data_IF_041851013932
#
_entry.id   IF_041851013932
#
_cell.length_a   1.000
_cell.length_b   1.000
_cell.length_c   1.000
_cell.angle_alpha   90.00
_cell.angle_beta   90.00
_cell.angle_gamma   90.00
#
_symmetry.space_group_name_H-M   'P 1'
#
loop_
_entity.id
_entity.type
_entity.pdbx_description
1 polymer ?
#
# COMPACT_ATOMS: atom_id res chain seq x y z
N UNK A 1 -5.57 -4.64 26.16
CA UNK A 1 -6.22 -5.22 27.54
C UNK A 1 -7.30 -6.21 27.24
N UNK A 2 -7.72 -7.32 27.83
CA UNK A 2 -8.80 -8.38 27.45
C UNK A 2 -9.75 -8.25 28.74
N UNK A 3 -10.95 -7.71 28.54
CA UNK A 3 -11.80 -8.24 30.09
C UNK A 3 -12.31 -9.27 30.47
N UNK A 4 -12.53 -9.31 31.52
CA UNK A 4 -12.68 -10.58 32.59
C UNK A 4 -13.98 -11.74 31.99
N UNK A 5 -14.51 -10.97 30.81
CA UNK A 5 -15.66 -11.84 30.28
C UNK A 5 -14.72 -12.58 28.80
N UNK A 6 -13.31 -12.84 28.36
CA UNK A 6 -13.33 -13.00 27.22
C UNK A 6 -11.30 -13.95 28.16
N UNK A 7 -11.38 -15.15 27.86
CA UNK A 7 -9.92 -16.00 28.16
C UNK A 7 -9.67 -16.57 27.17
N UNK A 8 -8.03 -16.80 27.09
CA UNK A 8 -7.36 -17.85 26.69
C UNK A 8 -7.63 -19.04 26.69
N UNK A 9 -8.07 -20.02 25.74
CA UNK A 9 -8.20 -21.42 25.82
C UNK A 9 -7.35 -22.04 25.00
N UNK A 10 -6.58 -23.24 25.22
CA UNK A 10 -6.15 -24.07 24.10
C UNK A 10 -7.26 -25.08 23.98
N UNK A 11 -7.32 -25.26 22.54
CA UNK A 11 -8.27 -26.05 21.82
C UNK A 11 -7.77 -27.14 20.26
N UNK A 12 -8.44 -27.96 19.59
CA UNK A 12 -8.41 -28.18 18.60
C UNK A 12 -9.17 -28.88 17.67
N UNK A 13 -10.27 -27.62 17.30
CA UNK A 13 -10.78 -27.61 16.09
C UNK A 13 -10.40 -27.85 14.59
N UNK A 14 -9.20 -26.98 14.53
CA UNK A 14 -8.49 -27.34 13.27
C UNK A 14 -7.79 -28.57 12.87
N UNK A 15 -7.99 -29.51 13.87
CA UNK A 15 -7.14 -30.58 13.76
C UNK A 15 -5.44 -30.98 14.31
N UNK A 16 -5.23 -29.54 14.96
CA UNK A 16 -4.06 -29.27 15.72
C UNK A 16 -4.09 -28.37 17.04
N UNK A 17 -3.16 -28.52 17.79
CA UNK A 17 -3.33 -27.64 19.03
C UNK A 17 -3.14 -26.18 18.28
N UNK A 18 -4.34 -25.15 19.32
CA UNK A 18 -4.38 -24.13 18.90
C UNK A 18 -4.43 -23.54 20.21
N UNK A 19 -4.54 -21.68 20.16
CA UNK A 19 -5.40 -21.19 21.49
C UNK A 19 -5.99 -19.92 20.67
N UNK A 20 -7.03 -19.61 21.18
CA UNK A 20 -7.79 -18.70 21.05
C UNK A 20 -8.30 -18.02 22.02
N UNK A 21 -9.28 -16.95 22.33
CA UNK A 21 -10.16 -16.37 22.83
C UNK A 21 -11.26 -16.77 22.95
N UNK A 22 -12.08 -16.97 23.98
CA UNK A 22 -13.34 -17.58 24.12
C UNK A 22 -14.36 -16.73 25.28
N UNK A 23 -15.74 -16.57 24.89
CA UNK A 23 -16.45 -16.12 26.00
C UNK A 23 -16.77 -16.91 26.60
N UNK A 24 -16.48 -16.11 28.30
CA UNK A 24 -16.71 -16.78 29.84
C UNK A 24 -18.01 -16.73 30.15
N UNK A 25 -18.79 -15.74 29.85
CA UNK A 25 -20.29 -15.42 30.02
C UNK A 25 -21.29 -15.47 28.38
N UNK A 26 -22.47 -15.35 28.29
CA UNK A 26 -23.31 -14.68 27.43
C UNK A 26 -23.09 -13.26 27.40
N UNK A 27 -22.47 -12.99 26.00
CA UNK A 27 -22.19 -11.58 26.06
C UNK A 27 -23.45 -11.40 24.53
N UNK A 28 -23.95 -9.51 25.23
CA UNK A 28 -25.21 -8.65 24.11
C UNK A 28 -24.05 -8.44 22.84
N UNK A 29 -24.48 -7.78 22.18
CA UNK A 29 -23.68 -7.39 20.84
C UNK A 29 -23.45 -6.01 21.06
N UNK A 30 -22.19 -5.57 20.06
CA UNK A 30 -21.93 -4.38 20.95
C UNK A 30 -20.72 -4.36 22.13
N UNK A 31 -20.84 -6.19 22.66
CA UNK A 31 -19.88 -5.90 24.19
C UNK A 31 -18.56 -5.27 23.55
N UNK A 32 -17.76 -4.50 24.71
CA UNK A 32 -16.55 -4.82 24.39
C UNK A 32 -15.44 -6.11 24.39
N UNK A 33 -14.85 -6.87 23.63
CA UNK A 33 -13.65 -7.88 24.14
C UNK A 33 -12.38 -7.86 23.83
N UNK A 34 -12.14 -6.43 23.68
CA UNK A 34 -10.55 -6.08 23.58
C UNK A 34 -10.75 -4.39 23.29
N UNK A 35 -9.72 -3.86 24.48
CA UNK A 35 -9.38 -2.16 23.98
C UNK A 35 -7.61 -2.08 24.50
N UNK A 36 -7.14 -1.18 23.47
CA UNK A 36 -6.13 -0.48 23.25
C UNK A 36 -6.04 0.34 23.73
N UNK A 37 -5.27 0.55 25.08
CA UNK A 37 -4.75 2.09 25.89
C UNK A 37 -3.73 2.60 25.09
N UNK A 38 -3.93 3.08 23.84
CA UNK A 38 -2.82 4.13 23.29
C UNK A 38 -1.75 4.65 23.90
N UNK A 39 -2.24 5.48 25.21
CA UNK A 39 -1.49 6.36 25.97
C UNK A 39 -0.44 5.66 27.11
N UNK A 40 -0.81 4.18 27.17
CA UNK A 40 0.30 3.94 28.18
C UNK A 40 0.77 2.45 27.23
N UNK A 41 0.31 2.12 26.24
CA UNK A 41 0.51 0.65 25.40
C UNK A 41 1.30 1.31 23.81
N UNK A 42 2.36 2.20 23.84
CA UNK A 42 2.63 2.16 21.99
C UNK A 42 2.70 0.88 21.44
N UNK A 43 2.50 1.12 20.36
CA UNK A 43 3.11 0.06 19.32
C UNK A 43 3.87 -0.04 18.80
N UNK A 44 4.42 -1.17 19.05
CA UNK A 44 5.84 -1.36 18.25
C UNK A 44 5.41 -2.10 16.90
N UNK A 45 6.47 -1.39 15.53
CA UNK A 45 6.08 -1.99 14.67
C UNK A 45 7.30 -2.46 13.49
N UNK A 46 6.91 -3.05 13.21
CA UNK A 46 8.07 -3.65 12.18
C UNK A 46 8.01 -3.77 10.40
N UNK A 47 9.09 -3.53 9.95
CA UNK A 47 9.01 -3.74 8.66
C UNK A 47 9.23 -5.08 7.97
N UNK A 48 8.62 -5.28 6.99
CA UNK A 48 8.89 -6.83 6.40
C UNK A 48 9.99 -7.23 6.38
N UNK A 49 10.83 -6.69 6.02
CA UNK A 49 12.22 -7.00 6.16
C UNK A 49 12.89 -7.51 7.40
N UNK A 50 12.39 -6.35 8.31
CA UNK A 50 13.10 -6.30 9.55
C UNK A 50 12.69 -7.44 10.10
N UNK A 51 11.49 -8.51 9.89
CA UNK A 51 10.48 -9.43 10.36
C UNK A 51 11.25 -10.58 9.43
N UNK A 52 11.34 -10.59 8.04
CA UNK A 52 12.12 -11.82 7.39
C UNK A 52 13.61 -12.06 7.81
N UNK A 53 14.26 -11.06 8.16
CA UNK A 53 15.83 -11.39 8.82
C UNK A 53 15.81 -11.79 10.30
N UNK A 54 15.05 -11.80 10.94
CA UNK A 54 15.01 -11.90 12.37
C UNK A 54 14.47 -13.73 12.41
N UNK A 55 15.60 -14.15 13.72
CA UNK A 55 15.83 -15.39 13.80
C UNK A 55 14.41 -16.23 14.15
N UNK A 56 13.69 -15.26 14.40
CA UNK A 56 12.75 -16.17 15.44
C UNK A 56 11.07 -15.14 14.54
N UNK A 57 11.75 -15.52 12.81
CA UNK A 57 10.66 -14.83 11.90
C UNK A 57 9.35 -15.43 11.99
N UNK A 58 9.42 -16.63 12.54
CA UNK A 58 7.61 -17.75 11.86
C UNK A 58 7.03 -16.87 13.70
N UNK A 59 7.34 -16.71 14.46
CA UNK A 59 6.98 -16.16 15.55
C UNK A 59 6.50 -14.89 15.30
N UNK A 60 7.24 -13.85 14.77
CA UNK A 60 7.09 -12.64 14.56
C UNK A 60 5.62 -12.63 13.27
N UNK A 61 6.02 -13.22 12.28
CA UNK A 61 4.92 -13.49 11.09
C UNK A 61 3.78 -14.27 11.86
N UNK A 62 3.46 -15.40 12.34
CA UNK A 62 2.53 -15.69 12.85
C UNK A 62 1.26 -14.93 14.19
N UNK A 63 2.16 -14.29 15.04
CA UNK A 63 1.64 -13.19 15.55
C UNK A 63 1.69 -11.45 15.10
N UNK A 64 0.95 -11.76 13.97
CA UNK A 64 1.09 -9.97 13.08
C UNK A 64 0.18 -9.83 12.43
N UNK A 65 -0.26 -8.64 12.50
CA UNK A 65 -1.44 -8.02 11.42
C UNK A 65 -0.82 -6.44 11.15
N UNK A 66 -0.97 -5.75 9.86
CA UNK A 66 -0.62 -4.80 8.95
C UNK A 66 -1.74 -4.08 9.86
N UNK A 67 -0.88 -2.50 10.22
CA UNK A 67 -0.81 -1.10 10.49
C UNK A 67 -0.84 -0.09 9.91
N UNK A 68 -0.57 -0.63 8.47
CA UNK A 68 0.55 0.92 7.54
C UNK A 68 1.14 0.19 6.59
N UNK A 69 1.48 0.28 5.27
CA UNK A 69 2.32 -0.25 4.03
C UNK A 69 3.76 -0.28 5.06
N UNK A 70 4.14 -1.70 4.50
CA UNK A 70 5.22 -2.23 4.81
C UNK A 70 5.25 -1.92 6.78
N UNK A 71 4.42 -2.02 7.35
CA UNK A 71 4.79 -2.25 9.11
C UNK A 71 3.43 -2.96 9.32
N UNK A 72 3.99 -3.49 10.36
CA UNK A 72 3.09 -4.92 10.79
C UNK A 72 3.30 -4.40 12.36
N UNK A 73 2.50 -4.38 12.66
CA UNK A 73 2.29 -5.12 14.50
C UNK A 73 2.34 -6.10 14.88
N UNK A 74 3.61 -6.50 15.83
CA UNK A 74 4.00 -7.93 15.74
C UNK A 74 4.51 -7.88 17.26
N UNK A 75 5.08 -9.32 17.66
CA UNK A 75 5.37 -9.54 19.57
C UNK A 75 6.54 -10.77 19.04
N UNK A 76 7.24 -10.86 19.88
CA UNK A 76 8.30 -11.80 20.08
C UNK A 76 7.74 -12.97 21.99
N UNK A 77 7.28 -12.49 22.20
CA UNK A 77 6.36 -12.91 23.49
C UNK A 77 5.24 -12.48 23.74
N UNK A 78 4.41 -13.84 22.67
CA UNK A 78 2.57 -13.43 23.00
C UNK A 78 2.46 -14.20 23.70
N UNK A 79 2.87 -14.89 24.48
CA UNK A 79 2.34 -15.58 25.65
C UNK A 79 2.18 -14.30 27.18
N UNK A 80 2.83 -13.21 26.77
CA UNK A 80 2.78 -12.34 27.93
C UNK A 80 1.38 -11.75 27.77
N UNK A 81 0.94 -11.80 26.49
CA UNK A 81 -0.29 -10.91 26.17
C UNK A 81 -1.21 -11.78 25.17
N UNK A 82 -2.64 -11.88 25.96
CA UNK A 82 -3.36 -13.32 25.44
C UNK A 82 -4.00 -12.31 24.16
N UNK A 83 -4.30 -11.09 24.01
CA UNK A 83 -4.78 -10.80 22.92
C UNK A 83 -4.33 -10.72 21.80
N UNK A 84 -2.94 -11.27 21.39
CA UNK A 84 -2.54 -11.66 19.93
C UNK A 84 -2.95 -13.03 19.74
N UNK A 85 -4.07 -13.66 20.13
CA UNK A 85 -4.30 -14.93 20.27
C UNK A 85 -6.04 -15.14 19.28
N UNK A 86 -6.59 -14.09 19.08
CA UNK A 86 -7.58 -13.71 17.90
C UNK A 86 -7.43 -14.53 16.73
N UNK A 87 -8.06 -15.21 16.78
CA UNK A 87 -8.50 -16.36 15.36
C UNK A 87 -9.39 -15.99 14.72
N UNK A 88 -9.09 -15.76 13.20
CA UNK A 88 -9.86 -15.67 12.09
C UNK A 88 -10.96 -16.31 12.00
N UNK A 89 -12.62 -15.35 11.17
CA UNK A 89 -13.21 -16.74 10.94
C UNK A 89 -13.63 -15.67 9.57
N UNK A 90 -14.36 -16.16 8.71
CA UNK A 90 -14.98 -15.34 7.63
C UNK A 90 -16.55 -14.80 7.69
N UNK A 91 -17.22 -15.39 8.70
CA UNK A 91 -18.67 -15.14 9.27
C UNK A 91 -18.21 -14.92 11.09
N UNK A 92 -17.26 -13.20 11.06
CA UNK A 92 -17.14 -13.37 12.76
C UNK A 92 -17.98 -12.97 13.72
N UNK A 93 -17.73 -13.31 14.37
CA UNK A 93 -18.88 -12.76 16.17
C UNK A 93 -18.65 -11.07 16.52
N UNK A 94 -16.99 -11.23 16.32
CA UNK A 94 -16.67 -10.06 16.77
C UNK A 94 -16.01 -8.81 15.43
N UNK A 95 -15.73 -7.84 15.69
CA UNK A 95 -15.36 -6.82 14.40
C UNK A 95 -14.34 -5.89 15.31
N UNK A 96 -14.05 -5.01 14.37
CA UNK A 96 -13.15 -3.62 15.21
C UNK A 96 -14.05 -2.56 14.89
N UNK A 97 -13.87 -1.59 15.81
CA UNK A 97 -14.16 0.12 16.04
C UNK A 97 -13.06 0.78 16.34
N UNK A 98 -12.67 1.14 14.98
CA UNK A 98 -11.08 1.84 14.53
C UNK A 98 -10.25 0.75 15.40
N UNK A 99 -9.17 1.47 15.17
CA UNK A 99 -7.86 1.02 15.73
C UNK A 99 -7.85 0.41 16.92
N UNK A 100 -8.47 1.12 18.11
CA UNK A 100 -8.11 0.87 19.68
C UNK A 100 -9.43 -0.60 20.34
N UNK A 101 -10.21 -0.96 19.57
CA UNK A 101 -11.53 -1.61 20.15
C UNK A 101 -11.56 -2.73 19.27
N UNK A 102 -12.10 -4.18 19.58
CA UNK A 102 -12.78 -5.36 19.28
C UNK A 102 -14.25 -5.47 20.32
N UNK A 103 -14.82 -5.28 19.36
CA UNK A 103 -16.60 -5.42 19.73
C UNK A 103 -17.44 -6.64 19.39
N UNK A 104 -18.18 -7.41 20.19
CA UNK A 104 -18.92 -8.33 19.43
C UNK A 104 -20.07 -8.06 18.27
N UNK A 105 -20.12 -8.70 17.24
CA UNK A 105 -21.08 -8.01 15.94
C UNK A 105 -22.51 -8.63 16.19
N UNK A 106 -22.23 -9.62 16.99
CA UNK A 106 -23.85 -10.17 17.65
C UNK A 106 -23.70 -10.53 18.79
N UNK A 107 -24.93 -10.99 19.30
CA UNK A 107 -24.93 -12.00 20.98
C UNK A 107 -24.14 -12.96 20.65
N UNK A 108 -23.17 -13.29 21.79
CA UNK A 108 -22.18 -14.13 21.38
C UNK A 108 -22.99 -15.29 22.90
N UNK A 109 -22.47 -16.85 23.13
CA UNK A 109 -22.81 -17.39 23.80
C UNK A 109 -21.73 -18.03 24.95
N UNK A 110 -21.54 -17.99 25.86
CA UNK A 110 -20.72 -18.62 26.80
C UNK A 110 -20.09 -19.52 25.91
N UNK A 111 -18.66 -19.78 26.15
CA UNK A 111 -17.88 -20.78 25.39
C UNK A 111 -17.62 -20.77 24.12
N UNK A 112 -18.46 -19.79 22.92
CA UNK A 112 -17.87 -19.11 21.91
C UNK A 112 -17.09 -19.27 21.52
N UNK A 113 -16.04 -19.23 20.42
CA UNK A 113 -15.06 -18.50 20.53
C UNK A 113 -14.88 -16.92 19.61
N UNK A 114 -14.16 -16.23 19.81
CA UNK A 114 -14.03 -14.92 19.55
C UNK A 114 -13.22 -14.81 18.29
N UNK A 115 -13.58 -14.34 17.45
CA UNK A 115 -13.37 -14.39 15.82
C UNK A 115 -13.21 -12.82 15.50
N UNK A 116 -12.52 -12.41 14.88
CA UNK A 116 -12.77 -11.31 13.56
C UNK A 116 -12.30 -11.68 12.33
N UNK A 117 -12.24 -11.32 11.23
CA UNK A 117 -12.53 -11.17 10.08
C UNK A 117 -10.65 -10.78 9.63
N UNK A 118 -9.61 -11.19 9.16
CA UNK A 118 -8.60 -10.94 9.07
C UNK A 118 -8.32 -10.24 7.75
N UNK A 119 -9.35 -9.81 6.79
CA UNK A 119 -9.38 -8.79 5.83
C UNK A 119 -9.84 -7.58 6.65
N UNK A 120 -9.91 -7.13 8.05
CA UNK A 120 -10.37 -6.03 8.36
C UNK A 120 -9.19 -5.26 8.47
N UNK A 121 -7.91 -5.67 8.66
CA UNK A 121 -6.72 -5.60 9.13
C UNK A 121 -5.34 -5.88 7.81
N UNK A 122 -6.40 -6.68 6.86
CA UNK A 122 -4.93 -6.86 6.18
C UNK A 122 -4.91 -6.93 4.58
N UNK A 123 -4.25 -6.13 3.85
CA UNK A 123 -4.11 -6.00 2.41
C UNK A 123 -3.42 -7.48 1.40
N UNK A 124 -2.62 -7.56 0.25
CA UNK A 124 -2.12 -8.78 0.06
C UNK A 124 -0.65 -8.52 -0.01
N UNK A 125 -0.40 -7.06 0.66
CA UNK A 125 0.92 -7.60 1.11
C UNK A 125 1.26 -7.76 2.66
N UNK A 126 -0.04 -9.02 3.25
CA UNK A 126 0.22 -8.86 4.24
C UNK A 126 0.97 -10.51 4.10
N UNK A 127 1.67 -10.52 5.42
CA UNK A 127 2.61 -11.72 5.43
C UNK A 127 1.87 -13.09 5.92
N UNK A 128 0.46 -13.40 5.89
CA UNK A 128 -0.50 -14.14 5.69
C UNK A 128 -1.16 -14.43 4.34
N UNK A 129 -0.48 -13.63 3.04
CA UNK A 129 -1.14 -13.69 2.37
C UNK A 129 -1.19 -15.54 1.68
N UNK A 130 -2.32 -16.03 1.33
CA UNK A 130 -2.15 -17.28 0.97
C UNK A 130 -2.82 -18.03 1.74
N UNK A 131 -2.33 -17.86 2.89
CA UNK A 131 -3.36 -18.44 4.23
C UNK A 131 -4.30 -19.44 3.77
N UNK A 132 -4.42 -20.91 4.31
CA UNK A 132 -5.62 -21.83 3.73
C UNK A 132 -6.00 -21.55 5.17
N UNK A 133 -7.86 -21.05 4.72
CA UNK A 133 -8.91 -20.66 5.63
C UNK A 133 -9.72 -22.40 6.17
N UNK A 134 -9.54 -22.20 7.53
CA UNK A 134 -9.99 -23.27 8.01
C UNK A 134 -11.46 -22.77 8.97
N UNK A 135 -11.63 -21.86 8.85
CA UNK A 135 -13.20 -21.70 10.17
C UNK A 135 -14.32 -22.22 9.66
N UNK A 136 -14.68 -23.10 8.80
CA UNK A 136 -16.18 -23.92 8.78
C UNK A 136 -17.02 -23.28 8.40
N UNK A 137 -16.97 -21.90 8.38
CA UNK A 137 -18.20 -20.86 7.86
C UNK A 137 -18.76 -21.27 6.39
N UNK A 138 -19.97 -21.41 6.07
CA UNK A 138 -20.60 -21.51 4.96
C UNK A 138 -20.37 -20.42 3.93
N UNK A 139 -19.69 -19.44 4.53
CA UNK A 139 -19.69 -18.23 3.82
C UNK A 139 -17.68 -18.35 3.67
N UNK A 140 -16.90 -19.50 3.81
CA UNK A 140 -15.56 -19.64 3.74
C UNK A 140 -15.03 -19.08 2.52
N UNK A 141 -14.06 -18.42 2.64
CA UNK A 141 -13.30 -18.05 1.58
C UNK A 141 -12.50 -18.45 0.68
N UNK A 142 -11.82 -19.81 1.65
CA UNK A 142 -10.86 -21.16 1.52
C UNK A 142 -9.50 -20.19 1.41
N UNK A 143 -8.87 -19.67 0.45
CA UNK A 143 -7.98 -18.94 0.77
C UNK A 143 -7.78 -17.87 1.22
N UNK A 144 -7.01 -16.93 2.21
CA UNK A 144 -7.41 -15.33 2.71
C UNK A 144 -6.18 -15.24 1.16
N UNK A 145 -6.84 -14.18 0.21
CA UNK A 145 -6.13 -13.56 -0.45
C UNK A 145 -5.68 -11.97 0.10
N UNK A 146 -6.89 -11.29 0.73
CA UNK A 146 -6.90 -9.89 1.62
C UNK A 146 -6.92 -8.63 0.15
N UNK A 147 -7.69 -9.55 -0.57
CA UNK A 147 -7.67 -8.57 -1.82
C UNK A 147 -9.46 -7.59 -1.28
N UNK A 148 -9.39 -8.43 -0.38
CA UNK A 148 -11.13 -7.62 0.02
C UNK A 148 -11.45 -6.62 0.43
N UNK A 149 -10.50 -5.56 0.34
CA UNK A 149 -10.47 -4.01 0.82
C UNK A 149 -10.89 -3.17 -0.81
N UNK A 150 -10.64 -3.51 -1.83
CA UNK A 150 -10.58 -3.23 -3.20
C UNK A 150 -12.55 -3.67 -2.98
N UNK A 151 -13.01 -4.66 -2.24
CA UNK A 151 -14.40 -4.63 -2.70
C UNK A 151 -15.01 -3.60 -1.95
N UNK A 152 -15.77 -3.00 -2.99
CA UNK A 152 -16.87 -2.07 -2.16
C UNK A 152 -17.98 -2.78 -1.29
N UNK A 153 -18.16 -3.87 -1.88
CA UNK A 153 -19.17 -4.85 -1.29
C UNK A 153 -18.61 -4.94 0.02
N UNK A 154 -17.34 -6.10 0.30
CA UNK A 154 -17.13 -6.01 1.74
C UNK A 154 -16.88 -4.72 2.75
N UNK A 155 -16.46 -3.56 1.81
CA UNK A 155 -16.28 -2.10 2.83
C UNK A 155 -17.82 -2.06 3.21
N UNK A 156 -19.04 -2.15 2.61
CA UNK A 156 -19.95 -1.52 2.73
C UNK A 156 -20.76 -2.23 3.48
N UNK A 157 -20.57 -3.56 4.15
CA UNK A 157 -21.16 -4.69 4.96
C UNK A 157 -20.28 -4.45 6.38
N UNK A 158 -18.96 -4.13 6.35
CA UNK A 158 -17.90 -3.87 7.64
C UNK A 158 -17.70 -1.81 7.36
N UNK A 159 -18.25 -1.45 6.93
CA UNK A 159 -17.83 0.09 7.41
C UNK A 159 -17.93 0.44 8.72
N UNK A 160 -17.24 1.29 9.06
CA UNK A 160 -16.59 1.78 10.27
C UNK A 160 -16.16 0.45 11.18
N UNK A 161 -15.74 -0.95 10.66
CA UNK A 161 -15.52 -2.37 11.44
C UNK A 161 -14.43 -3.03 10.38
N UNK A 162 -13.59 -1.92 9.71
CA UNK A 162 -12.11 -2.26 9.76
C UNK A 162 -11.29 -1.30 10.36
N UNK A 163 -9.92 -1.76 10.28
CA UNK A 163 -9.22 -0.41 10.91
C UNK A 163 -8.89 0.59 9.75
N UNK A 164 -8.36 1.86 10.74
CA UNK A 164 -7.99 2.42 9.94
C UNK A 164 -7.11 2.81 8.55
N UNK A 165 -6.13 1.22 8.51
CA UNK A 165 -5.29 0.99 7.46
C UNK A 165 -5.89 0.80 6.51
N UNK A 166 -7.27 -0.33 6.76
CA UNK A 166 -7.80 -0.66 5.60
C UNK A 166 -8.73 0.41 4.78
N UNK A 167 -9.57 1.10 5.83
CA UNK A 167 -9.97 2.44 5.42
C UNK A 167 -9.31 3.52 4.42
N UNK A 168 -8.25 3.55 4.98
CA UNK A 168 -7.13 4.62 3.64
C UNK A 168 -7.05 3.73 2.78
N UNK A 169 -6.63 2.69 2.41
CA UNK A 169 -6.58 1.88 1.43
C UNK A 169 -7.72 1.84 0.95
N UNK A 170 -8.82 1.72 1.16
CA UNK A 170 -9.99 1.61 0.27
C UNK A 170 -10.41 3.29 -0.19
N UNK A 171 -10.12 4.08 0.65
CA UNK A 171 -10.05 5.72 -0.02
C UNK A 171 -9.37 6.33 -1.06
N UNK A 172 -7.93 5.23 -1.26
CA UNK A 172 -7.38 5.31 -2.16
C UNK A 172 -8.25 5.89 -3.67
N UNK A 173 -7.67 6.88 -4.59
CA UNK A 173 -8.09 7.14 -6.10
C UNK A 173 -8.03 6.44 -7.03
N UNK A 174 -6.63 6.38 -6.82
CA UNK A 174 -5.29 5.58 -7.63
C UNK A 174 -6.17 3.59 -7.81
N UNK A 175 -5.32 3.59 -8.97
CA UNK A 175 -5.36 2.25 -8.81
C UNK A 175 -3.70 1.62 -9.18
N UNK A 176 -3.55 0.49 -8.72
CA UNK A 176 -2.02 -0.26 -8.54
C UNK A 176 -2.32 -1.89 -8.92
N UNK A 177 -1.82 -2.58 -9.34
CA UNK A 177 -1.95 -4.11 -9.41
C UNK A 177 -1.40 -4.77 -8.19
N UNK A 178 -2.11 -5.58 -7.74
CA UNK A 178 -2.07 -6.26 -6.34
C UNK A 178 -0.98 -6.99 -6.33
N UNK A 179 -0.16 -7.37 -7.71
CA UNK A 179 1.31 -7.89 -7.69
C UNK A 179 1.86 -7.03 -7.08
N UNK A 180 1.74 -5.89 -6.54
CA UNK A 180 2.62 -4.66 -6.29
C UNK A 180 2.46 -4.60 -4.39
N UNK A 181 3.63 -4.24 -3.91
CA UNK A 181 3.04 -3.60 -2.58
C UNK A 181 4.40 -2.61 -2.29
N UNK A 182 4.17 -1.30 -1.36
CA UNK A 182 4.74 -0.20 -0.85
C UNK A 182 6.04 -0.64 -0.45
N UNK A 183 6.68 -0.63 -0.36
CA UNK A 183 8.18 -0.98 0.92
C UNK A 183 9.00 0.31 1.31
N UNK A 184 9.90 0.09 1.94
CA UNK A 184 10.81 1.15 2.46
C UNK A 184 11.73 0.38 1.90
N UNK A 185 12.51 1.35 0.93
CA UNK A 185 13.93 1.16 0.34
C UNK A 185 14.90 1.90 1.21
N UNK A 186 14.63 2.87 2.11
CA UNK A 186 15.57 3.31 3.36
C UNK A 186 14.76 3.11 3.98
N UNK A 187 15.49 3.70 6.11
CA UNK A 187 14.93 4.65 6.96
C UNK A 187 13.72 5.86 6.53
N UNK A 188 14.16 6.62 5.55
CA UNK A 188 13.23 7.70 5.16
C UNK A 188 12.52 7.48 3.49
N UNK A 189 12.46 6.21 3.22
CA UNK A 189 12.44 6.53 1.32
C UNK A 189 11.49 4.95 1.11
N UNK A 190 10.34 5.14 0.43
CA UNK A 190 9.53 4.10 0.17
C UNK A 190 9.90 3.76 -1.48
N UNK A 191 9.16 2.80 -1.51
CA UNK A 191 8.99 2.76 -3.30
C UNK A 191 8.35 1.74 -3.31
N UNK A 192 7.60 1.76 -5.05
CA UNK A 192 6.87 0.66 -5.02
C UNK A 192 7.62 -0.75 -5.45
N UNK A 193 7.43 -1.89 -5.78
CA UNK A 193 7.81 -3.30 -5.66
C UNK A 193 7.15 -4.09 -6.49
N UNK A 194 7.17 -4.78 -7.05
CA UNK A 194 6.70 -6.21 -7.49
C UNK A 194 7.10 -7.12 -5.85
N UNK A 195 5.61 -7.62 -5.24
CA UNK A 195 5.52 -8.36 -4.21
C UNK A 195 6.42 -9.60 -4.65
N UNK A 196 7.00 -10.01 -3.13
CA UNK A 196 8.07 -11.41 -3.54
C UNK A 196 7.16 -12.92 -3.91
N UNK A 197 6.31 -12.72 -3.73
CA UNK A 197 5.95 -13.64 -3.68
C UNK A 197 6.40 -14.58 -5.20
N UNK A 198 5.98 -15.66 -5.42
CA UNK A 198 6.60 -16.37 -6.43
C UNK A 198 5.84 -16.33 -7.63
N UNK A 199 4.12 -16.13 -7.63
CA UNK A 199 3.57 -15.94 -8.59
C UNK A 199 3.09 -14.55 -9.49
N UNK A 200 3.84 -13.27 -8.13
CA UNK A 200 3.56 -12.12 -8.78
C UNK A 200 4.18 -11.42 -10.17
N UNK A 201 5.02 -12.08 -10.92
CA UNK A 201 5.10 -11.34 -12.11
C UNK A 201 4.46 -11.17 -12.98
N UNK A 202 4.80 -9.80 -13.53
CA UNK A 202 3.86 -8.70 -14.30
C UNK A 202 5.13 -8.74 -15.66
N UNK A 203 3.80 -8.98 -16.93
CA UNK A 203 5.08 -9.21 -18.07
C UNK A 203 4.96 -7.92 -18.63
N UNK A 204 5.48 -7.84 -19.45
CA UNK A 204 5.84 -6.50 -20.40
C UNK A 204 4.21 -6.03 -21.01
N UNK A 205 3.75 -5.01 -21.28
CA UNK A 205 2.91 -4.12 -21.97
C UNK A 205 1.89 -4.46 -20.73
N UNK A 206 1.47 -5.09 -19.47
CA UNK A 206 0.63 -5.05 -18.39
C UNK A 206 0.77 -3.75 -17.70
N UNK A 207 -0.59 -3.40 -17.34
CA UNK A 207 -0.62 -1.98 -16.51
C UNK A 207 -0.24 -2.52 -15.47
N UNK A 208 0.15 -1.49 -15.03
CA UNK A 208 1.35 -1.82 -13.57
C UNK A 208 -0.10 -0.61 -12.68
N UNK A 209 0.09 0.68 -12.65
CA UNK A 209 -0.76 1.77 -12.50
C UNK A 209 -1.44 2.55 -12.79
N UNK A 210 -2.56 3.64 -12.30
CA UNK A 210 -2.87 4.40 -12.72
C UNK A 210 -3.13 5.16 -11.97
N UNK A 211 -2.64 6.83 -12.16
CA UNK A 211 -2.67 7.91 -11.09
C UNK A 211 -4.02 8.49 -11.45
N UNK A 212 -4.27 8.97 -9.97
CA UNK A 212 -5.67 10.14 -9.59
C UNK A 212 -5.56 10.64 -9.09
N UNK A 213 -6.13 12.12 -9.23
CA UNK A 213 -5.96 13.39 -8.16
C UNK A 213 -6.58 14.28 -8.66
N UNK A 214 -5.87 15.54 -8.32
CA UNK A 214 -6.96 16.93 -8.92
C UNK A 214 -5.81 17.58 -9.58
N UNK A 215 -6.40 17.82 -10.53
CA UNK A 215 -5.79 18.69 -12.00
C UNK A 215 -6.17 20.18 -11.86
N UNK A 216 -4.75 20.28 -11.80
CA UNK A 216 -4.13 21.95 -11.67
C UNK A 216 -3.64 22.42 -12.79
N UNK A 217 -4.02 23.70 -12.95
CA UNK A 217 -3.37 24.72 -14.28
C UNK A 217 -1.80 24.82 -13.69
N UNK A 218 -0.89 25.40 -14.23
CA UNK A 218 0.89 25.21 -13.82
C UNK A 218 1.20 26.69 -13.05
N UNK A 219 0.15 28.10 -13.52
CA UNK A 219 0.03 28.97 -12.69
C UNK A 219 -0.42 28.89 -11.49
N UNK A 220 -1.37 28.10 -11.23
CA UNK A 220 -1.68 27.68 -9.49
C UNK A 220 -0.36 26.60 -8.87
N UNK A 221 -0.02 25.81 -9.44
CA UNK A 221 0.83 24.85 -9.16
C UNK A 221 2.72 25.60 -8.45
N UNK A 222 2.85 26.65 -9.79
CA UNK A 222 3.81 27.05 -9.24
C UNK A 222 3.63 28.26 -8.13
N UNK A 223 2.30 28.66 -8.20
CA UNK A 223 2.10 29.90 -7.30
C UNK A 223 3.08 29.76 -5.76
N UNK A 224 3.38 31.01 -5.72
CA UNK A 224 4.48 31.00 -4.32
C UNK A 224 3.75 30.93 -2.95
N UNK A 225 4.24 29.33 -2.81
CA UNK A 225 3.48 28.94 -1.35
C UNK A 225 2.46 28.67 -1.23
N UNK A 226 1.74 27.75 -2.70
CA UNK A 226 0.71 27.01 -2.57
C UNK A 226 1.51 25.73 -2.41
N UNK A 227 1.68 24.67 -2.58
CA UNK A 227 2.58 23.93 -2.75
C UNK A 227 3.79 24.04 -1.88
N UNK A 228 3.97 22.17 -1.00
CA UNK A 228 5.13 22.19 -0.11
C UNK A 228 6.08 21.27 -0.68
N UNK A 229 7.15 21.16 -0.54
CA UNK A 229 8.22 20.46 -1.10
C UNK A 229 7.63 18.44 -1.53
N UNK A 230 6.96 17.84 -0.68
CA UNK A 230 6.17 16.84 -0.50
C UNK A 230 5.09 17.31 -1.48
N UNK A 231 4.39 17.79 -1.84
CA UNK A 231 3.45 18.09 -2.88
C UNK A 231 4.10 17.93 -4.61
N UNK A 232 5.11 18.56 -4.68
CA UNK A 232 5.99 18.64 -5.66
C UNK A 232 6.34 17.45 -5.95
N UNK A 233 6.98 16.39 -4.94
CA UNK A 233 7.83 15.51 -4.63
C UNK A 233 6.43 14.25 -5.35
N UNK A 234 5.07 14.29 -5.15
CA UNK A 234 4.04 13.50 -5.51
C UNK A 234 3.35 14.08 -6.98
N UNK A 235 3.97 15.59 -7.30
CA UNK A 235 3.01 15.34 -8.63
C UNK A 235 3.50 14.77 -9.81
N UNK A 236 2.55 14.70 -10.59
CA UNK A 236 2.70 14.44 -12.36
C UNK A 236 2.11 15.60 -12.74
N UNK A 237 3.52 15.90 -13.98
CA UNK A 237 3.05 16.87 -14.85
C UNK A 237 2.18 15.64 -16.10
N UNK A 238 0.70 16.17 -15.89
CA UNK A 238 -0.36 15.62 -17.21
C UNK A 238 -0.39 15.72 -18.23
N UNK A 239 -0.39 17.35 -18.77
CA UNK A 239 -0.32 17.79 -19.92
C UNK A 239 0.53 19.11 -19.53
N UNK A 240 1.01 20.10 -21.10
CA UNK A 240 2.31 20.86 -20.91
C UNK A 240 1.69 21.87 -19.71
N UNK A 241 0.40 22.54 -19.22
CA UNK A 241 0.14 23.31 -18.92
C UNK A 241 -0.67 22.49 -17.52
N UNK A 242 -0.81 21.32 -17.33
CA UNK A 242 -1.69 20.56 -16.48
C UNK A 242 -0.72 19.54 -15.62
N UNK A 243 -1.21 19.70 -14.08
CA UNK A 243 -0.55 18.83 -12.93
C UNK A 243 -1.58 17.96 -12.47
N UNK A 244 -1.77 16.90 -12.45
CA UNK A 244 -2.21 16.04 -11.46
C UNK A 244 -1.19 16.59 -10.33
N UNK A 245 -2.26 16.74 -8.82
CA UNK A 245 -1.89 16.89 -7.49
C UNK A 245 -2.24 15.70 -6.72
N UNK A 246 -1.79 15.21 -5.31
CA UNK A 246 -2.38 14.67 -4.34
C UNK A 246 -3.58 15.50 -4.03
N UNK A 247 -4.49 14.72 -3.70
CA UNK A 247 -5.86 15.18 -3.59
C UNK A 247 -5.98 16.07 -2.41
N UNK A 248 -6.33 17.32 -2.24
CA UNK A 248 -6.33 18.77 -1.81
C UNK A 248 -5.80 19.15 -0.18
N UNK A 249 -5.34 19.82 0.53
CA UNK A 249 -4.54 19.66 1.50
C UNK A 249 -5.79 20.78 2.61
N UNK A 250 -6.91 21.20 2.22
CA UNK A 250 -7.91 21.29 2.60
C UNK A 250 -8.74 20.45 2.91
N UNK A 251 -9.04 19.61 2.41
CA UNK A 251 -10.05 18.65 2.72
C UNK A 251 -9.21 17.14 3.48
N UNK A 252 -8.17 17.12 4.14
CA UNK A 252 -7.63 16.26 4.74
C UNK A 252 -6.91 14.25 3.83
N UNK A 253 -7.45 15.06 2.76
CA UNK A 253 -7.31 13.84 1.45
C UNK A 253 -5.65 13.42 1.68
N UNK A 254 -5.13 12.47 0.95
CA UNK A 254 -3.81 11.60 1.53
C UNK A 254 -2.87 11.20 -0.13
N UNK A 255 -2.12 11.26 0.16
CA UNK A 255 -0.68 10.65 -0.52
C UNK A 255 -1.41 9.30 -1.28
N UNK A 256 -1.24 8.97 -2.48
CA UNK A 256 -1.82 7.91 -2.94
C UNK A 256 -0.76 6.70 -3.04
N UNK A 257 -0.81 5.32 -3.08
CA UNK A 257 0.32 4.33 -3.37
C UNK A 257 0.79 4.83 -4.37
N UNK A 258 0.09 4.42 -5.52
CA UNK A 258 0.59 5.23 -6.86
C UNK A 258 1.40 6.48 -6.84
N UNK A 259 1.10 7.31 -6.33
CA UNK A 259 2.39 8.17 -5.98
C UNK A 259 4.07 7.71 -5.87
N UNK A 260 4.46 6.19 -5.24
CA UNK A 260 5.22 6.43 -4.59
C UNK A 260 6.28 5.77 -5.59
N UNK A 261 5.98 5.99 -7.04
CA UNK A 261 6.70 5.13 -8.39
C UNK A 261 8.03 6.32 -8.29
N UNK A 262 9.34 5.49 -8.25
CA UNK A 262 10.68 6.31 -8.15
C UNK A 262 10.79 6.33 -9.72
N UNK A 263 12.26 7.11 -9.68
CA UNK A 263 12.90 7.04 -10.76
C UNK A 263 14.32 6.05 -10.76
N UNK A 264 14.00 5.30 -12.13
CA UNK A 264 15.16 5.11 -12.49
C UNK A 264 15.64 5.47 -13.96
N UNK A 265 16.91 5.59 -14.37
CA UNK A 265 17.67 5.55 -15.51
C UNK A 265 17.34 4.11 -16.80
N UNK A 266 17.44 3.27 -16.12
CA UNK A 266 16.36 1.73 -16.55
C UNK A 266 15.61 1.05 -15.99
N UNK A 267 14.39 1.84 -16.43
CA UNK A 267 13.05 1.85 -15.22
C UNK A 267 12.24 0.46 -16.10
N UNK A 268 11.83 -0.07 -15.20
CA UNK A 268 10.98 -1.11 -15.16
C UNK A 268 9.53 -0.82 -15.87
N UNK A 269 9.02 0.15 -16.22
CA UNK A 269 7.95 0.46 -16.27
C UNK A 269 8.08 2.05 -17.05
N UNK A 270 7.05 2.36 -17.86
CA UNK A 270 6.82 3.65 -19.06
C UNK A 270 5.20 4.46 -18.89
N UNK A 271 5.06 5.44 -19.53
CA UNK A 271 3.85 5.82 -20.20
C UNK A 271 3.50 5.31 -20.84
N UNK A 272 1.99 4.97 -20.55
CA UNK A 272 0.92 4.53 -21.85
C UNK A 272 0.55 5.68 -22.86
N UNK A 273 -0.10 6.41 -21.58
CA UNK A 273 -0.65 7.59 -21.82
C UNK A 273 -0.12 8.96 -20.46
N UNK A 274 -0.95 9.63 -20.29
CA UNK A 274 -0.57 11.01 -19.51
C UNK A 274 -0.60 10.20 -18.20
N UNK A 275 -1.96 9.10 -17.78
CA UNK A 275 -2.18 8.59 -16.28
C UNK A 275 -1.47 7.14 -15.99
N UNK A 276 -1.57 6.57 -17.13
CA UNK A 276 -1.61 4.84 -17.02
C UNK A 276 0.30 4.76 -16.98
N UNK A 277 0.81 3.48 -16.45
CA UNK A 277 1.70 3.45 -16.52
C UNK A 277 1.45 1.80 -16.89
N UNK A 278 2.71 1.50 -17.76
CA UNK A 278 2.93 -0.04 -18.24
C UNK A 278 4.31 -0.51 -18.37
N UNK A 279 4.41 -1.44 -18.28
CA UNK A 279 5.60 -2.24 -17.58
C UNK A 279 6.62 -2.50 -19.54
N UNK A 280 7.91 -2.01 -19.39
CA UNK A 280 8.17 -1.78 -20.30
C UNK A 280 8.95 -3.00 -20.67
N UNK A 281 9.08 -4.19 -19.78
CA UNK A 281 9.68 -5.83 -19.61
C UNK A 281 8.94 -6.62 -18.80
N UNK A 282 9.46 -7.63 -18.72
CA UNK A 282 9.24 -8.78 -17.19
C UNK A 282 9.18 -7.72 -16.17
N UNK A 283 8.28 -7.94 -15.40
CA UNK A 283 8.52 -7.29 -14.10
C UNK A 283 8.73 -8.89 -13.01
N UNK A 284 9.88 -9.13 -12.15
CA UNK A 284 10.06 -10.25 -11.32
C UNK A 284 9.65 -9.79 -9.77
N UNK A 285 9.36 -10.67 -9.33
CA UNK A 285 9.31 -10.48 -7.51
C UNK A 285 10.13 -9.91 -7.26
N UNK A 286 9.75 -8.92 -6.01
CA UNK A 286 11.30 -8.04 -5.93
C UNK A 286 11.57 -6.69 -6.44
N UNK A 287 11.10 -7.17 -7.44
CA UNK A 287 11.92 -5.80 -8.62
C UNK A 287 10.61 -4.39 -8.21
N UNK A 288 11.93 -2.86 -8.54
CA UNK A 288 10.90 -1.89 -7.60
C UNK A 288 10.59 -1.67 -8.89
N UNK A 289 9.20 -0.82 -8.79
CA UNK A 289 8.26 -0.47 -10.40
C UNK A 289 8.80 1.01 -10.19
N UNK A 290 9.16 1.30 -11.76
CA UNK A 290 10.24 2.86 -11.82
C UNK A 290 9.79 3.17 -12.88
N UNK A 291 9.85 4.59 -13.54
CA UNK A 291 9.64 4.99 -14.27
C UNK A 291 10.93 5.98 -14.45
N UNK A 292 11.37 6.37 -15.96
CA UNK A 292 12.39 7.61 -15.85
C UNK A 292 11.48 9.31 -15.72
N UNK A 293 12.12 10.18 -14.80
CA UNK A 293 10.81 10.83 -14.86
C UNK A 293 11.24 12.03 -15.99
N UNK A 294 12.29 11.57 -17.49
CA UNK A 294 12.20 12.46 -18.64
C UNK A 294 10.88 11.95 -19.29
N UNK A 295 10.39 11.13 -18.88
CA UNK A 295 8.90 10.38 -19.72
C UNK A 295 7.84 11.63 -19.70
N UNK A 296 7.98 12.35 -18.79
CA UNK A 296 6.81 13.35 -17.81
C UNK A 296 7.16 14.45 -17.30
N UNK A 297 8.41 14.71 -17.78
CA UNK A 297 8.91 16.12 -17.56
C UNK A 297 8.97 16.95 -18.55
N UNK A 298 8.53 18.95 -18.99
CA UNK A 298 8.65 19.44 -20.20
C UNK A 298 9.83 20.63 -19.83
N UNK A 299 10.26 21.11 -18.29
CA UNK A 299 11.52 21.20 -18.24
C UNK A 299 10.75 22.89 -17.21
N UNK A 300 9.63 22.42 -16.82
CA UNK A 300 9.15 23.90 -16.50
C UNK A 300 9.10 24.18 -14.96
N UNK A 301 9.33 22.66 -14.55
CA UNK A 301 9.52 22.78 -12.81
C UNK A 301 10.91 22.34 -12.59
N UNK A 302 11.69 23.47 -11.74
CA UNK A 302 13.27 23.77 -11.40
C UNK A 302 13.00 23.24 -9.81
N UNK A 303 12.01 22.65 -9.72
CA UNK A 303 11.94 22.07 -7.83
C UNK A 303 13.38 20.90 -7.79
N UNK A 304 13.90 20.75 -6.48
CA UNK A 304 14.86 19.41 -6.44
C UNK A 304 13.88 18.02 -6.46
N UNK A 305 12.70 18.00 -6.53
CA UNK A 305 12.50 16.74 -6.59
C UNK A 305 12.42 16.03 -8.21
N UNK A 306 12.27 17.06 -8.83
CA UNK A 306 12.76 16.82 -10.41
C UNK A 306 14.07 17.34 -11.07
N UNK A 307 14.88 17.69 -10.12
CA UNK A 307 16.18 18.03 -10.43
C UNK A 307 17.19 18.06 -9.62
N UNK A 308 18.03 15.96 -9.88
CA UNK A 308 18.61 15.71 -8.09
C UNK A 308 20.23 14.74 -8.68
N UNK A 309 20.47 14.31 -7.82
CA UNK A 309 21.63 13.63 -8.25
C UNK A 309 20.94 12.23 -7.90
N UNK A 310 21.22 11.58 -8.89
CA UNK A 310 20.54 10.21 -8.95
C UNK A 310 21.72 8.96 -8.80
N UNK A 311 20.75 7.91 -7.93
CA UNK A 311 21.05 7.28 -7.43
C UNK A 311 20.82 5.34 -7.16
N UNK A 312 20.23 5.83 -8.61
CA UNK A 312 19.41 4.67 -9.05
C UNK A 312 19.74 2.97 -9.06
N UNK A 313 21.64 3.08 -9.29
CA UNK A 313 22.17 2.38 -9.04
C UNK A 313 22.24 1.02 -10.54
N UNK A 314 21.68 1.59 -11.32
CA UNK A 314 21.74 1.42 -13.04
C UNK A 314 23.23 1.52 -13.46
N UNK A 315 23.36 0.33 -14.19
CA UNK A 315 24.53 0.72 -15.00
C UNK A 315 24.61 1.74 -16.28
N UNK A 316 23.67 1.91 -16.19
CA UNK A 316 23.31 3.44 -17.45
C UNK A 316 22.89 4.98 -16.50
N UNK A 317 23.07 4.58 -15.15
CA UNK A 317 22.72 5.79 -14.43
C UNK A 317 23.31 6.99 -14.80
N UNK A 318 22.67 8.03 -15.28
CA UNK A 318 22.92 9.27 -15.75
C UNK A 318 23.38 10.47 -14.87
N UNK A 319 23.40 9.82 -13.45
CA UNK A 319 24.15 10.48 -11.96
C UNK A 319 23.19 11.61 -12.08
N UNK A 320 22.97 12.68 -13.11
CA UNK A 320 22.22 13.92 -12.51
C UNK A 320 20.63 13.71 -13.57
N UNK A 321 19.63 13.64 -13.15
CA UNK A 321 18.47 14.34 -13.66
C UNK A 321 18.10 15.32 -13.93
N UNK A 322 17.20 16.05 -14.70
CA UNK A 322 17.11 17.17 -14.87
C UNK A 322 15.53 17.10 -15.73
N UNK A 323 14.90 18.26 -15.38
CA UNK A 323 13.39 17.83 -16.21
C UNK A 323 13.80 18.63 -17.81
N UNK A 324 14.58 18.81 -18.09
CA UNK A 324 15.09 18.69 -19.79
C UNK A 324 15.38 17.32 -20.20
N UNK A 325 16.08 16.14 -19.68
CA UNK A 325 16.44 15.08 -19.95
C UNK A 325 15.46 14.68 -21.09
N UNK A 326 14.11 14.54 -21.54
CA UNK A 326 13.18 14.63 -22.79
C UNK A 326 14.26 14.90 -24.03
N UNK A 327 14.76 16.15 -23.84
CA UNK A 327 15.67 16.03 -25.03
C UNK A 327 17.11 15.28 -25.50
N UNK A 328 17.18 14.65 -24.61
CA UNK A 328 18.36 13.36 -24.55
C UNK A 328 18.17 12.56 -26.17
N UNK A 329 18.98 12.75 -27.36
CA UNK A 329 18.54 11.98 -28.50
C UNK A 329 18.21 10.60 -27.84
N UNK A 330 19.50 9.84 -26.99
CA UNK A 330 19.55 8.56 -26.86
C UNK A 330 18.56 8.02 -25.66
N UNK A 331 17.85 8.68 -24.71
CA UNK A 331 16.56 8.75 -24.05
C UNK A 331 15.18 8.31 -24.99
N UNK A 332 15.16 9.77 -26.11
CA UNK A 332 14.20 9.43 -27.10
C UNK A 332 14.27 7.94 -28.14
N UNK A 333 15.42 7.49 -28.33
CA UNK A 333 15.64 6.69 -28.83
C UNK A 333 15.23 5.17 -28.25
N UNK A 334 15.58 5.01 -27.06
CA UNK A 334 15.40 4.06 -25.88
C UNK A 334 13.98 3.80 -25.23
N UNK A 335 13.16 5.32 -25.00
CA UNK A 335 12.05 5.31 -24.28
C UNK A 335 10.95 6.23 -24.90
N UNK A 336 11.23 6.81 -25.94
CA UNK A 336 10.36 6.97 -26.96
C UNK A 336 8.82 6.13 -27.58
N UNK A 337 8.49 5.19 -27.42
CA UNK A 337 7.51 4.72 -27.43
C UNK A 337 6.58 5.07 -26.01
N UNK A 338 7.60 5.10 -24.74
CA UNK A 338 6.94 4.96 -23.69
C UNK A 338 6.98 6.79 -22.61
N UNK A 339 7.25 8.01 -23.77
CA UNK A 339 6.61 8.99 -22.93
C UNK A 339 5.46 9.52 -23.01
N UNK A 340 4.91 10.10 -22.37
CA UNK A 340 3.94 10.93 -22.16
C UNK A 340 3.49 11.50 -23.51
N UNK A 341 1.99 11.46 -24.13
CA UNK A 341 1.41 11.94 -24.82
C UNK A 341 2.11 13.53 -25.43
N UNK A 342 2.06 14.99 -24.20
CA UNK A 342 2.58 15.67 -24.52
C UNK A 342 4.10 16.18 -24.61
N UNK A 343 4.65 15.05 -23.94
CA UNK A 343 6.10 15.19 -24.02
C UNK A 343 6.83 14.37 -25.82
N UNK A 344 6.08 13.47 -26.03
CA UNK A 344 6.02 13.06 -27.75
C UNK A 344 5.94 14.03 -28.24
N UNK A 345 4.57 15.33 -27.87
CA UNK A 345 4.31 16.23 -28.96
C UNK A 345 5.64 17.16 -28.63
N UNK A 346 6.17 17.56 -27.65
CA UNK A 346 7.64 18.61 -27.74
C UNK A 346 8.82 17.92 -28.46
N UNK A 347 8.90 16.72 -28.27
CA UNK A 347 9.90 16.17 -29.23
C UNK A 347 9.59 16.24 -30.17
N UNK A 348 8.53 16.13 -31.07
CA UNK A 348 7.96 16.41 -32.47
C UNK A 348 8.00 17.83 -33.14
N UNK A 349 7.44 18.44 -32.39
CA UNK A 349 7.34 19.84 -32.48
C UNK A 349 7.88 20.81 -31.47
N UNK A 350 9.19 20.78 -31.43
CA UNK A 350 10.19 21.51 -30.43
C UNK A 350 10.13 22.76 -30.49
N UNK A 351 9.51 23.52 -29.22
CA UNK A 351 9.57 24.79 -29.23
C UNK A 351 10.37 26.02 -29.28
N UNK A 352 11.76 25.59 -29.38
CA UNK A 352 12.49 26.40 -30.20
C UNK A 352 13.32 26.12 -31.28
N UNK A 353 12.37 25.32 -32.20
CA UNK A 353 12.83 25.52 -33.57
C UNK A 353 11.74 26.36 -34.76
N UNK A 354 12.37 27.42 -34.44
CA UNK A 354 11.28 28.98 -35.03
C UNK A 354 12.03 29.99 -34.58
N UNK A 355 12.96 30.13 -34.22
CA UNK A 355 13.26 31.72 -34.27
C UNK A 355 14.09 31.94 -35.35
N UNK A 356 14.24 32.53 -36.78
CA UNK A 356 15.28 32.49 -37.23
C UNK A 356 16.34 33.59 -37.29
#
# INVERSE_FOLDING_TARGET
>A
MLPETVELRAFQFYGFACKGLFATADLPANTPVWTWDKATEPLETWTRHEIMAHADREKLVNFSYMVGDDAFATTLAPERDPTWYFNHACDPNCWFEGDGQIVTRRPVKMGEQLCYDYACTETESSLHAGMTCQCGSDKCRGTLKFDDWRSRAFIKANYGHVTDFIMKKHAENSWYDSRMELRHKSKSSLGLFCREDADCKIQAGEIVLVFSGKVIHKDQFLESGAMTARDFEMSLQVHKDLWQIPAWKETGDKIETSDYINHSCDPTCGMQDSVTVIAIRDVYPGDEITIDYCMVNDGCNDEPSDNFMCNCGSANCRREITTLDWQLPELQSRLGPYFAPFVKHLIENPPFVGIP
#
